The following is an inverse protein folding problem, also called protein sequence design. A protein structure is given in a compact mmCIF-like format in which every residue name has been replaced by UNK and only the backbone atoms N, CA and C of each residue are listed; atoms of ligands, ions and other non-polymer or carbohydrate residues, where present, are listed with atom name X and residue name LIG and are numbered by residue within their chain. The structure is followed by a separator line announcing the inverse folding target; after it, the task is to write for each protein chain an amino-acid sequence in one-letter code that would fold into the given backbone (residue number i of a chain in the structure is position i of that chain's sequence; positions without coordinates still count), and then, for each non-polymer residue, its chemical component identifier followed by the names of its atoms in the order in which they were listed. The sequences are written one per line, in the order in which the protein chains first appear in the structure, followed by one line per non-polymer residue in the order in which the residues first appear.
data_IF_265775039215
#
_entry.id   IF_265775039215
#
_cell.length_a   1.000
_cell.length_b   1.000
_cell.length_c   1.000
_cell.angle_alpha   90.00
_cell.angle_beta   90.00
_cell.angle_gamma   90.00
#
_symmetry.space_group_name_H-M   'P 1'
#
loop_
_entity.id
_entity.type
_entity.pdbx_description
1 polymer ?
#
# COMPACT_ATOMS: atom_id res chain seq x y z
N UNK A 1 5.73 13.13 66.37
CA UNK A 1 6.76 13.34 65.13
C UNK A 1 6.65 12.56 64.20
N UNK A 2 5.92 13.73 63.21
CA UNK A 2 5.61 12.54 62.01
C UNK A 2 4.81 13.51 60.57
N UNK A 3 6.00 14.16 60.49
CA UNK A 3 5.99 15.53 59.01
C UNK A 3 6.54 15.03 58.03
N UNK A 4 7.02 14.07 57.51
CA UNK A 4 7.23 13.49 56.07
C UNK A 4 6.79 12.34 55.49
N UNK A 5 6.05 12.53 54.76
CA UNK A 5 5.47 11.52 54.04
C UNK A 5 4.22 11.47 52.84
N UNK A 6 3.54 12.78 53.33
CA UNK A 6 2.56 12.74 52.35
C UNK A 6 2.65 14.07 50.98
N UNK A 7 3.63 14.72 51.10
CA UNK A 7 4.12 15.90 49.82
C UNK A 7 4.96 15.16 49.15
N UNK A 8 5.28 13.94 49.13
CA UNK A 8 5.98 13.55 47.94
C UNK A 8 5.22 12.42 46.83
N UNK A 9 4.25 12.40 47.35
CA UNK A 9 3.57 11.85 45.74
C UNK A 9 2.51 12.40 44.91
N UNK A 10 2.42 13.69 45.55
CA UNK A 10 1.39 14.77 44.32
C UNK A 10 2.75 15.13 43.35
N UNK A 11 4.29 15.60 43.50
CA UNK A 11 4.83 15.63 42.46
C UNK A 11 5.20 14.52 41.30
N UNK A 12 4.90 12.91 41.79
CA UNK A 12 5.24 12.30 40.83
C UNK A 12 4.11 11.97 39.76
N UNK A 13 2.91 12.20 40.14
CA UNK A 13 1.53 12.27 39.28
C UNK A 13 1.37 13.23 38.10
N UNK A 14 2.43 14.24 38.28
CA UNK A 14 2.49 15.74 37.20
C UNK A 14 3.25 15.35 36.13
N UNK A 15 4.06 14.68 36.11
CA UNK A 15 5.42 14.07 35.35
C UNK A 15 5.40 13.26 34.30
N UNK A 16 4.42 12.54 34.76
CA UNK A 16 4.05 11.24 33.79
C UNK A 16 2.83 11.65 32.87
N UNK A 17 1.87 12.47 33.27
CA UNK A 17 0.86 13.12 32.09
C UNK A 17 1.37 13.81 31.34
N UNK A 18 2.44 14.42 31.34
CA UNK A 18 3.51 15.28 30.31
C UNK A 18 4.34 14.30 29.39
N UNK A 19 4.44 13.02 29.67
CA UNK A 19 5.11 12.22 28.43
C UNK A 19 4.52 11.34 27.80
N UNK A 20 3.05 11.41 27.41
CA UNK A 20 2.16 11.05 26.46
C UNK A 20 2.15 11.64 25.68
N UNK A 21 2.00 13.12 25.67
CA UNK A 21 1.85 14.18 24.68
C UNK A 21 2.82 14.51 23.41
N UNK A 22 4.49 13.80 23.91
CA UNK A 22 5.58 13.99 22.97
C UNK A 22 5.79 12.45 22.13
N UNK A 23 4.50 11.91 21.68
CA UNK A 23 4.29 11.43 20.62
C UNK A 23 4.63 12.35 19.24
N UNK A 24 5.99 12.17 18.37
CA UNK A 24 5.83 13.24 17.28
C UNK A 24 4.40 12.44 16.41
N UNK A 25 3.88 13.22 16.43
CA UNK A 25 2.89 12.65 14.83
C UNK A 25 3.30 12.45 13.52
N UNK A 26 4.29 11.19 13.42
CA UNK A 26 4.78 10.70 12.21
C UNK A 26 3.40 10.83 11.37
N UNK A 27 3.57 11.58 10.09
CA UNK A 27 2.38 11.70 9.16
C UNK A 27 2.55 10.11 8.65
N UNK A 28 1.67 9.35 9.53
CA UNK A 28 0.91 8.48 8.46
C UNK A 28 0.87 9.05 7.21
N UNK A 29 2.05 8.32 6.48
CA UNK A 29 1.20 8.35 4.83
C UNK A 29 0.18 7.42 4.79
N UNK A 30 -1.16 7.90 4.76
CA UNK A 30 -2.31 7.56 4.00
C UNK A 30 -1.89 7.44 2.46
N UNK A 31 -1.58 6.30 2.47
CA UNK A 31 -1.16 5.95 0.89
C UNK A 31 -2.63 5.27 0.63
N UNK A 32 -3.69 6.75 0.08
CA UNK A 32 -4.67 5.98 -0.90
C UNK A 32 -4.03 5.35 -1.46
N UNK A 33 -4.87 4.16 -2.13
CA UNK A 33 -4.37 2.76 -3.21
C UNK A 33 -3.79 3.59 -4.59
N UNK A 34 -2.59 3.18 -4.69
CA UNK A 34 -1.78 3.94 -5.32
C UNK A 34 -2.57 3.85 -7.03
N UNK A 35 -2.74 4.81 -7.40
CA UNK A 35 -3.76 4.82 -8.65
C UNK A 35 -2.79 4.63 -9.59
N UNK A 36 -2.78 3.43 -10.56
CA UNK A 36 -2.34 3.05 -11.63
C UNK A 36 -3.13 2.93 -12.46
N UNK A 37 -2.51 2.97 -13.78
CA UNK A 37 -3.82 2.81 -15.15
C UNK A 37 -3.50 1.52 -15.88
N UNK A 38 -3.94 1.17 -16.50
CA UNK A 38 -3.44 0.30 -17.52
C UNK A 38 -3.36 1.44 -18.54
N UNK A 39 -2.03 1.15 -19.47
CA UNK A 39 -1.67 1.69 -20.13
C UNK A 39 -1.25 1.12 -21.36
N UNK A 40 -1.17 2.25 -22.61
CA UNK A 40 -0.62 1.46 -23.88
C UNK A 40 0.79 1.34 -23.89
N UNK A 41 1.67 0.09 -24.24
CA UNK A 41 1.04 -0.95 -24.81
C UNK A 41 0.43 -2.56 -24.25
N UNK A 42 -0.83 -2.06 -23.61
CA UNK A 42 -1.23 -3.21 -22.91
C UNK A 42 -1.56 -4.00 -24.45
N UNK A 43 -1.58 -5.04 -24.50
CA UNK A 43 -1.50 -6.13 -26.05
C UNK A 43 -3.39 -6.54 -26.16
N UNK A 44 -3.15 -6.83 -25.08
CA UNK A 44 -4.89 -7.32 -25.22
C UNK A 44 -5.44 -7.74 -23.61
N UNK A 45 -7.16 -7.94 -23.81
CA UNK A 45 -7.87 -7.97 -22.50
C UNK A 45 -9.39 -8.56 -22.85
N UNK A 46 -9.32 -9.25 -22.11
CA UNK A 46 -10.62 -10.61 -22.19
C UNK A 46 -10.93 -10.60 -20.70
N UNK A 47 -12.29 -10.09 -20.66
CA UNK A 47 -13.09 -9.71 -19.51
C UNK A 47 -14.11 -11.38 -19.36
N UNK A 48 -14.41 -11.54 -18.14
CA UNK A 48 -15.77 -13.05 -18.23
C UNK A 48 -16.18 -12.29 -16.55
N UNK A 49 -17.62 -12.50 -16.86
CA UNK A 49 -18.26 -12.13 -15.59
C UNK A 49 -19.13 -13.44 -14.78
N UNK A 50 -18.51 -13.53 -13.76
CA UNK A 50 -18.89 -14.65 -13.16
C UNK A 50 -20.59 -14.86 -12.57
N UNK A 51 -21.20 -15.51 -12.38
CA UNK A 51 -22.53 -16.00 -11.81
C UNK A 51 -22.39 -15.18 -9.85
N UNK A 52 -22.74 -14.26 -9.72
CA UNK A 52 -23.22 -13.09 -8.46
C UNK A 52 -22.00 -11.61 -9.31
N UNK A 53 -22.30 -11.26 -10.22
CA UNK A 53 -21.73 -10.27 -11.00
C UNK A 53 -20.52 -9.60 -10.89
N UNK A 54 -19.25 -10.27 -10.16
CA UNK A 54 -18.15 -10.14 -10.09
C UNK A 54 -17.55 -10.51 -11.50
N UNK A 55 -16.18 -9.94 -11.90
CA UNK A 55 -15.38 -9.96 -12.82
C UNK A 55 -14.09 -10.42 -12.87
N UNK A 56 -13.54 -11.69 -13.80
CA UNK A 56 -12.06 -12.00 -13.97
C UNK A 56 -11.65 -11.36 -15.48
N UNK A 57 -10.57 -10.47 -15.36
CA UNK A 57 -9.71 -9.87 -16.67
C UNK A 57 -8.77 -10.50 -16.60
N UNK A 58 -8.44 -11.17 -17.87
CA UNK A 58 -7.18 -11.88 -18.33
C UNK A 58 -6.68 -10.92 -19.33
N UNK A 59 -5.19 -10.24 -19.13
CA UNK A 59 -4.82 -8.90 -19.92
C UNK A 59 -3.31 -9.79 -20.72
N UNK A 60 -3.32 -9.27 -21.58
CA UNK A 60 -1.93 -9.79 -22.16
C UNK A 60 -0.76 -8.86 -22.33
N UNK A 61 0.19 -9.00 -21.97
CA UNK A 61 1.75 -8.14 -21.71
C UNK A 61 0.83 -6.85 -21.78
N UNK A 62 0.84 -7.04 -20.12
CA UNK A 62 -0.41 -5.59 -19.39
C UNK A 62 1.48 -4.66 -19.44
N UNK A 63 0.81 -3.40 -19.69
CA UNK A 63 1.59 -1.97 -19.19
C UNK A 63 0.85 -1.10 -18.43
N UNK A 64 1.31 -1.03 -16.75
CA UNK A 64 0.52 -0.48 -15.85
C UNK A 64 1.53 0.67 -15.48
N UNK A 65 0.95 2.03 -15.59
CA UNK A 65 1.78 3.34 -14.69
C UNK A 65 0.92 3.68 -13.90
N UNK A 66 1.58 3.62 -12.99
CA UNK A 66 1.02 4.55 -11.62
C UNK A 66 1.79 6.04 -11.81
N UNK A 67 0.68 6.90 -10.47
CA UNK A 67 0.83 8.56 -10.71
C UNK A 67 2.17 8.93 -10.17
N UNK A 68 3.05 8.09 -9.25
CA UNK A 68 4.33 8.37 -9.05
C UNK A 68 5.42 7.95 -10.20
N UNK A 69 4.55 7.79 -11.10
CA UNK A 69 5.86 7.30 -12.42
C UNK A 69 6.39 5.61 -12.24
N UNK A 70 5.80 5.03 -11.26
CA UNK A 70 5.92 3.83 -11.17
C UNK A 70 6.12 2.56 -12.97
N UNK A 71 6.55 1.97 -13.37
CA UNK A 71 6.06 1.90 -14.60
C UNK A 71 6.08 -0.34 -14.18
N UNK A 72 4.77 -0.60 -14.18
CA UNK A 72 4.99 -2.39 -14.38
C UNK A 72 4.52 -2.80 -15.56
N UNK A 73 5.50 -3.99 -15.77
CA UNK A 73 5.28 -4.82 -16.90
C UNK A 73 4.99 -6.32 -16.17
N UNK A 74 4.40 -7.30 -17.47
CA UNK A 74 4.77 -8.47 -17.55
C UNK A 74 4.38 -9.17 -18.45
N UNK A 75 4.52 -10.57 -18.93
CA UNK A 75 3.85 -11.17 -19.81
C UNK A 75 2.30 -11.26 -19.92
N UNK A 76 1.79 -11.47 -18.75
CA UNK A 76 0.39 -11.93 -18.67
C UNK A 76 -0.12 -11.25 -16.87
N UNK A 77 -0.99 -10.93 -16.88
CA UNK A 77 -2.20 -11.03 -15.57
C UNK A 77 -3.45 -10.91 -15.57
N UNK A 78 -3.26 -11.27 -14.41
CA UNK A 78 -5.79 -11.71 -13.91
C UNK A 78 -5.37 -11.00 -12.83
N UNK A 79 -6.83 -9.93 -13.24
CA UNK A 79 -7.55 -9.05 -12.44
C UNK A 79 -8.65 -9.53 -11.79
N UNK A 80 -8.88 -9.31 -10.82
CA UNK A 80 -9.89 -10.37 -9.95
C UNK A 80 -10.64 -9.22 -9.02
N UNK A 81 -11.76 -8.70 -9.73
CA UNK A 81 -13.14 -8.30 -8.85
C UNK A 81 -12.99 -8.24 -7.93
N UNK A 82 -13.48 -9.19 -7.42
CA UNK A 82 -14.03 -10.16 -6.01
C UNK A 82 -12.84 -9.79 -4.60
N UNK A 83 -11.50 -10.38 -5.73
CA UNK A 83 -10.22 -9.33 -4.02
C UNK A 83 -9.87 -8.06 -4.39
N UNK A 84 -10.07 -7.19 -5.48
CA UNK A 84 -9.15 -6.14 -5.37
C UNK A 84 -7.86 -7.01 -5.95
N UNK A 85 -7.50 -7.44 -6.41
CA UNK A 85 -6.58 -8.09 -6.91
C UNK A 85 -5.84 -8.22 -8.04
N UNK A 86 -4.66 -7.65 -8.48
CA UNK A 86 -4.02 -8.12 -10.00
C UNK A 86 -3.08 -9.01 -9.35
N UNK A 87 -2.99 -10.29 -10.30
CA UNK A 87 -1.47 -11.13 -10.25
C UNK A 87 -1.11 -10.84 -11.18
N UNK A 88 0.19 -11.06 -11.32
CA UNK A 88 1.20 -10.64 -12.53
C UNK A 88 1.58 -12.07 -12.62
N UNK A 89 2.07 -12.56 -14.21
CA UNK A 89 2.98 -13.78 -14.55
C UNK A 89 3.70 -13.74 -15.26
N UNK A 90 4.96 -14.15 -15.51
CA UNK A 90 6.07 -14.11 -16.16
C UNK A 90 6.62 -12.79 -16.67
N UNK A 91 8.41 -12.55 -16.74
CA UNK A 91 8.78 -11.20 -16.74
C UNK A 91 8.31 -10.30 -15.96
N UNK A 92 8.07 -10.30 -14.70
CA UNK A 92 7.42 -9.24 -14.15
C UNK A 92 8.37 -8.18 -14.08
N UNK A 93 8.04 -7.05 -14.61
CA UNK A 93 9.17 -5.75 -14.15
C UNK A 93 8.92 -4.65 -13.54
N UNK A 94 9.40 -4.15 -12.66
CA UNK A 94 9.15 -2.90 -11.69
C UNK A 94 10.32 -1.67 -12.41
N UNK A 95 9.52 -0.74 -12.70
CA UNK A 95 10.66 0.32 -13.09
C UNK A 95 10.28 1.56 -12.17
N UNK A 96 11.25 2.55 -11.61
CA UNK A 96 11.12 3.37 -10.42
C UNK A 96 11.77 4.30 -10.91
N UNK A 97 11.89 5.51 -10.04
CA UNK A 97 13.67 6.38 -10.45
C UNK A 97 14.86 5.90 -9.88
N UNK A 98 14.52 4.56 -8.60
CA UNK A 98 15.82 4.17 -8.20
C UNK A 98 16.30 3.20 -9.35
N UNK A 99 15.73 2.68 -10.04
CA UNK A 99 15.77 1.39 -11.02
C UNK A 99 14.88 0.50 -11.36
N UNK A 100 15.70 -0.70 -11.58
CA UNK A 100 14.33 -1.95 -12.05
C UNK A 100 14.68 -3.18 -11.20
N UNK A 101 13.32 -3.45 -11.02
CA UNK A 101 13.51 -4.84 -10.36
C UNK A 101 12.82 -5.81 -11.35
N UNK A 102 13.13 -6.92 -11.64
CA UNK A 102 12.78 -8.27 -12.57
C UNK A 102 12.59 -9.79 -11.37
N UNK A 103 11.40 -10.04 -11.75
CA UNK A 103 11.48 -11.24 -11.42
C UNK A 103 10.74 -12.37 -12.63
N UNK A 104 11.26 -13.50 -12.59
CA UNK A 104 11.65 -14.77 -13.34
C UNK A 104 10.54 -15.80 -13.13
#
# INVERSE_FOLDING_TARGET
MSFFSLRSRVAQALVGLTALLACPLVPARLDAQEICDFMAPTRSSFTRTLPGGESITYLGAPHILCDDGVEIWADTAVDYSAQGMLHMMGAVRFLDASGELTED
#
